data_IF_744957010281
#
_entry.id   IF_744957010281
#
_cell.length_a   1.000
_cell.length_b   1.000
_cell.length_c   1.000
_cell.angle_alpha   90.00
_cell.angle_beta   90.00
_cell.angle_gamma   90.00
#
_symmetry.space_group_name_H-M   'P 1'
#
loop_
_entity.id
_entity.type
_entity.pdbx_description
1 polymer ?
#
# COMPACT_ATOMS: atom_id res chain seq x y z
N UNK A 1 -12.97 12.72 -4.20
CA UNK A 1 -12.60 14.33 -4.64
C UNK A 1 -11.03 14.25 -4.16
N UNK A 2 -10.25 14.46 -4.93
CA UNK A 2 -9.09 14.61 -4.10
C UNK A 2 -8.81 16.35 -3.49
N UNK A 3 -8.65 16.13 -2.31
CA UNK A 3 -8.89 17.42 -1.21
C UNK A 3 -7.63 18.25 -1.09
N UNK A 4 -6.35 17.70 -1.40
CA UNK A 4 -5.25 18.16 -1.22
C UNK A 4 -4.64 18.06 0.20
N UNK A 5 -5.63 17.21 1.21
CA UNK A 5 -5.19 17.21 2.68
C UNK A 5 -4.12 16.60 2.84
N UNK A 6 -3.14 16.71 3.85
CA UNK A 6 -1.93 16.47 4.07
C UNK A 6 -2.55 15.33 5.47
N UNK A 7 -1.50 14.08 4.94
CA UNK A 7 -1.30 13.45 6.33
C UNK A 7 -0.07 13.15 6.65
N UNK A 8 0.23 12.94 8.16
CA UNK A 8 1.76 12.61 8.40
C UNK A 8 1.34 10.76 8.36
N UNK A 9 2.59 9.96 8.27
CA UNK A 9 2.43 8.58 8.24
C UNK A 9 3.98 8.14 9.30
N UNK A 10 4.32 7.24 10.25
CA UNK A 10 5.33 6.90 10.33
C UNK A 10 5.54 5.80 8.95
N UNK A 11 6.84 6.22 8.43
CA UNK A 11 7.39 5.08 7.23
C UNK A 11 8.14 4.31 8.09
N UNK A 12 8.43 3.05 6.82
CA UNK A 12 9.69 2.33 7.17
C UNK A 12 10.33 2.81 5.87
N UNK A 13 11.60 2.86 6.42
CA UNK A 13 13.17 2.91 5.43
C UNK A 13 13.17 2.01 4.64
N UNK A 14 12.38 1.17 3.66
CA UNK A 14 13.04 -0.06 3.12
C UNK A 14 13.88 -0.56 2.08
N UNK A 15 15.21 -0.91 1.38
CA UNK A 15 16.03 -0.67 0.58
C UNK A 15 15.93 -1.85 -0.16
N UNK A 16 14.77 -2.81 0.41
CA UNK A 16 14.50 -4.26 -0.40
C UNK A 16 12.87 -4.44 -0.78
N UNK A 17 12.66 -2.50 -0.80
CA UNK A 17 11.12 -2.26 -1.67
C UNK A 17 11.41 -2.07 -2.99
N UNK A 18 10.53 -2.38 -3.93
CA UNK A 18 11.36 -1.76 -5.05
C UNK A 18 10.08 0.00 -5.31
N UNK A 19 9.33 -0.14 -4.34
CA UNK A 19 8.37 0.91 -4.51
C UNK A 19 7.61 1.46 -3.43
N UNK A 20 6.94 2.84 -3.17
CA UNK A 20 5.94 2.86 -2.11
C UNK A 20 4.59 1.94 -1.77
N UNK A 21 4.48 1.79 -0.58
CA UNK A 21 3.32 0.43 -0.43
C UNK A 21 2.97 1.39 1.04
N UNK A 22 1.44 1.65 1.11
CA UNK A 22 0.63 2.01 2.36
C UNK A 22 -0.12 0.78 2.53
N UNK A 23 -0.02 0.71 3.95
CA UNK A 23 -0.99 -0.14 5.04
C UNK A 23 -2.88 -0.26 4.54
N UNK A 24 -3.16 -1.09 4.27
CA UNK A 24 -4.63 -1.16 3.93
C UNK A 24 -5.51 -0.85 5.43
N UNK A 25 -5.55 -0.96 6.19
CA UNK A 25 -5.83 -0.19 7.36
C UNK A 25 -5.78 0.92 7.40
N UNK A 26 -4.58 1.95 6.97
CA UNK A 26 -4.01 3.13 7.18
C UNK A 26 -4.83 4.02 5.78
N UNK A 27 -5.22 3.08 4.80
CA UNK A 27 -5.73 3.89 3.48
C UNK A 27 -7.62 4.01 4.09
N UNK A 28 -7.58 2.81 4.73
CA UNK A 28 -9.55 2.90 5.03
C UNK A 28 -9.34 4.08 6.37
N UNK A 29 -8.94 3.87 7.57
CA UNK A 29 -9.16 4.69 8.04
C UNK A 29 -8.98 6.41 7.74
N UNK A 30 -8.31 6.74 6.70
CA UNK A 30 -8.57 8.24 6.30
C UNK A 30 -9.30 8.60 5.08
N UNK A 31 -9.89 7.52 4.67
CA UNK A 31 -10.82 7.32 3.55
C UNK A 31 -10.00 7.58 2.63
N UNK A 32 -9.18 7.46 1.99
CA UNK A 32 -8.06 8.00 0.83
C UNK A 32 -8.59 7.36 -0.76
N UNK A 33 -8.80 8.44 -1.84
CA UNK A 33 -9.20 7.81 -2.64
C UNK A 33 -8.36 6.25 -3.21
N UNK A 34 -8.79 5.50 -4.01
CA UNK A 34 -8.27 4.34 -4.08
C UNK A 34 -8.95 3.92 -5.36
N UNK A 35 -8.10 3.41 -6.37
CA UNK A 35 -9.11 2.68 -7.77
C UNK A 35 -8.88 1.07 -8.08
N UNK A 36 -9.80 0.82 -7.96
CA UNK A 36 -9.79 -1.09 -8.44
C UNK A 36 -8.65 -0.86 -9.41
N UNK A 37 -7.82 -1.75 -9.35
CA UNK A 37 -6.69 -2.33 -10.39
C UNK A 37 -7.50 -3.43 -10.91
N UNK A 38 -6.98 -3.30 -12.46
CA UNK A 38 -7.59 -4.33 -13.22
C UNK A 38 -7.53 -5.61 -12.81
N UNK A 39 -6.16 -6.11 -12.52
CA UNK A 39 -5.71 -7.03 -11.89
C UNK A 39 -4.94 -6.82 -10.72
N UNK A 40 -4.78 -7.50 -9.72
CA UNK A 40 -4.05 -7.11 -8.32
C UNK A 40 -2.37 -7.57 -8.89
N UNK A 41 -1.76 -6.74 -7.83
CA UNK A 41 -0.22 -6.64 -7.79
C UNK A 41 -0.08 -7.80 -6.85
N UNK A 42 0.42 -8.99 -7.01
CA UNK A 42 1.23 -9.84 -6.01
C UNK A 42 2.67 -9.18 -5.60
N UNK A 43 2.55 -8.95 -3.82
CA UNK A 43 3.68 -8.54 -3.51
C UNK A 43 4.10 -9.92 -2.48
N UNK A 44 5.76 -9.72 -2.35
CA UNK A 44 6.27 -10.82 -2.10
C UNK A 44 7.40 -9.89 -0.89
N UNK A 45 7.69 -10.97 -0.09
CA UNK A 45 8.65 -10.86 1.35
C UNK A 45 10.19 -11.18 0.14
N UNK A 46 11.03 -10.41 1.23
CA UNK A 46 12.61 -11.09 0.74
C UNK A 46 12.68 -12.10 0.64
N UNK A 47 12.10 -13.07 0.99
CA UNK A 47 12.43 -14.48 1.08
C UNK A 47 11.71 -15.37 -0.04
N UNK A 48 11.18 -14.73 -1.02
CA UNK A 48 9.75 -14.26 -1.90
C UNK A 48 9.04 -15.54 -1.47
N UNK A 49 8.36 -15.71 -0.08
CA UNK A 49 6.86 -15.65 0.16
C UNK A 49 6.10 -14.82 -0.17
N UNK A 50 4.85 -15.27 -0.10
CA UNK A 50 3.34 -13.87 -0.53
C UNK A 50 3.80 -13.00 1.10
N UNK A 51 3.40 -11.92 0.64
CA UNK A 51 3.09 -10.92 1.82
C UNK A 51 1.82 -11.03 3.06
N UNK A 52 1.81 -11.41 3.99
CA UNK A 52 0.72 -11.24 4.84
C UNK A 52 -0.41 -10.58 4.47
N UNK A 53 -0.23 -9.04 4.06
CA UNK A 53 -0.95 -8.55 3.58
C UNK A 53 -1.45 -8.65 2.68
N UNK A 54 -1.34 -9.75 2.09
CA UNK A 54 -2.22 -10.06 0.26
C UNK A 54 -1.37 -9.23 -0.36
N UNK A 55 -1.93 -9.22 -2.05
CA UNK A 55 -1.80 -8.47 -2.92
C UNK A 55 -2.44 -7.43 -2.86
N UNK A 56 -2.28 -6.16 -3.93
CA UNK A 56 -2.75 -4.81 -3.99
C UNK A 56 -3.55 -4.85 -5.02
N UNK A 57 -4.57 -4.44 -4.71
CA UNK A 57 -6.05 -4.55 -5.67
C UNK A 57 -6.43 -3.50 -5.99
N UNK A 58 -6.19 -2.13 -5.34
CA UNK A 58 -6.97 -0.42 -5.23
C UNK A 58 -5.25 0.26 -5.37
#
# INVERSE_FOLDING_TARGET
>A
LDTGMRLSATALLDSGATGLFLDKKYVEHHNLNTKKLPRAIPVYNVDGTLNQGGSIQE
#
